data_IF_399044748819
#
_entry.id   IF_399044748819
#
_cell.length_a   1.000
_cell.length_b   1.000
_cell.length_c   1.000
_cell.angle_alpha   90.00
_cell.angle_beta   90.00
_cell.angle_gamma   90.00
#
_symmetry.space_group_name_H-M   'P 1'
#
loop_
_entity.id
_entity.type
_entity.pdbx_description
1 polymer ?
#
# COMPACT_ATOMS: atom_id res chain seq x y z
N UNK A 1 -9.96 -21.03 -26.63
CA UNK A 1 -9.94 -20.71 -24.98
C UNK A 1 -8.39 -20.31 -25.09
N UNK A 2 -8.21 -18.97 -25.21
CA UNK A 2 -6.77 -18.75 -25.40
C UNK A 2 -6.15 -18.27 -24.05
N UNK A 3 -6.65 -17.74 -23.32
CA UNK A 3 -5.94 -17.62 -21.45
C UNK A 3 -7.02 -18.21 -20.11
N UNK A 4 -6.94 -18.47 -19.20
CA UNK A 4 -7.57 -18.57 -18.34
C UNK A 4 -7.28 -17.42 -17.06
N UNK A 5 -8.28 -16.19 -16.68
CA UNK A 5 -8.17 -15.21 -15.71
C UNK A 5 -9.05 -15.87 -14.35
N UNK A 6 -8.21 -15.10 -13.36
CA UNK A 6 -8.80 -15.11 -12.17
C UNK A 6 -8.09 -14.29 -11.55
N UNK A 7 -8.75 -13.48 -10.19
CA UNK A 7 -8.36 -12.69 -9.48
C UNK A 7 -7.46 -12.79 -8.26
N UNK A 8 -6.00 -12.31 -9.04
CA UNK A 8 -5.08 -12.47 -8.21
C UNK A 8 -4.34 -13.75 -7.40
N UNK A 9 -3.48 -14.14 -6.60
CA UNK A 9 -2.93 -15.48 -6.55
C UNK A 9 -3.92 -15.79 -4.75
N UNK A 10 -4.82 -15.03 -4.86
CA UNK A 10 -5.81 -15.75 -3.89
C UNK A 10 -6.58 -17.08 -3.59
N UNK A 11 -6.70 -17.52 -1.96
CA UNK A 11 -7.06 -18.72 -2.95
C UNK A 11 -8.39 -19.62 -3.56
N UNK A 12 -9.37 -18.36 -4.04
CA UNK A 12 -10.32 -18.19 -4.47
C UNK A 12 -9.95 -18.68 -6.11
N UNK A 13 -8.68 -17.95 -6.65
CA UNK A 13 -7.87 -18.12 -7.65
C UNK A 13 -7.59 -19.30 -8.37
N UNK A 14 -7.07 -19.78 -7.27
CA UNK A 14 -6.19 -21.67 -6.84
C UNK A 14 -7.02 -22.70 -7.74
N UNK A 15 -7.87 -22.54 -7.97
CA UNK A 15 -8.96 -23.50 -8.91
C UNK A 15 -8.93 -23.29 -10.85
N UNK A 16 -8.52 -21.58 -11.13
CA UNK A 16 -8.21 -20.79 -12.20
C UNK A 16 -6.94 -21.39 -12.60
N UNK A 17 -5.91 -21.16 -11.70
CA UNK A 17 -4.74 -21.59 -12.07
C UNK A 17 -4.52 -23.07 -12.08
N UNK A 18 -5.00 -23.64 -11.55
CA UNK A 18 -4.74 -25.32 -11.52
C UNK A 18 -5.18 -25.74 -13.34
N UNK A 19 -6.08 -24.96 -13.77
CA UNK A 19 -6.94 -25.48 -14.81
C UNK A 19 -5.75 -24.56 -15.48
N UNK A 20 -5.62 -23.57 -15.96
CA UNK A 20 -4.39 -22.85 -16.54
C UNK A 20 -3.01 -24.09 -16.76
N UNK A 21 -2.51 -24.65 -15.74
CA UNK A 21 -1.15 -25.38 -15.61
C UNK A 21 -1.79 -26.93 -16.60
N UNK A 22 -2.92 -27.16 -16.28
CA UNK A 22 -3.47 -28.20 -16.56
C UNK A 22 -3.95 -28.41 -18.29
N UNK A 23 -4.05 -27.27 -18.46
CA UNK A 23 -4.13 -26.99 -20.15
C UNK A 23 -3.04 -26.28 -20.75
N UNK A 24 -2.17 -26.03 -20.03
CA UNK A 24 -0.52 -25.25 -21.17
C UNK A 24 -1.73 -23.43 -21.33
N UNK A 25 -2.61 -23.23 -21.05
CA UNK A 25 -3.15 -22.13 -21.23
C UNK A 25 -2.45 -20.99 -20.29
N UNK A 26 -1.86 -19.72 -20.66
CA UNK A 26 -1.62 -18.60 -20.09
C UNK A 26 -2.37 -18.47 -18.76
N UNK A 27 -2.35 -17.74 -17.55
CA UNK A 27 -3.04 -17.42 -16.91
C UNK A 27 -2.68 -15.73 -16.18
N UNK A 28 -4.06 -15.41 -16.64
CA UNK A 28 -3.79 -14.32 -16.09
C UNK A 28 -4.14 -12.95 -14.89
N UNK A 29 -3.49 -12.90 -14.18
CA UNK A 29 -3.78 -12.18 -13.02
C UNK A 29 -4.46 -10.87 -13.11
N UNK A 30 -5.84 -10.94 -12.54
CA UNK A 30 -6.93 -9.39 -12.33
C UNK A 30 -6.92 -9.15 -11.17
N UNK A 31 -6.54 -7.62 -10.74
CA UNK A 31 -6.44 -6.82 -9.42
C UNK A 31 -7.09 -5.76 -9.32
N UNK A 32 -7.59 -4.98 -8.40
CA UNK A 32 -7.76 -3.45 -8.49
C UNK A 32 -6.46 -3.00 -8.68
N UNK A 33 -6.49 -1.45 -9.13
CA UNK A 33 -5.50 -1.15 -9.82
C UNK A 33 -5.35 0.01 -8.32
N UNK A 34 -4.17 0.51 -8.38
CA UNK A 34 -3.29 1.70 -7.39
C UNK A 34 -4.53 2.78 -7.07
N UNK A 35 -5.47 3.55 -7.73
CA UNK A 35 -6.14 4.16 -7.29
C UNK A 35 -7.59 3.65 -8.04
N UNK A 36 -8.21 3.46 -7.15
CA UNK A 36 -9.44 2.06 -6.90
C UNK A 36 -10.45 3.18 -6.93
N UNK A 37 -11.05 3.80 -5.59
CA UNK A 37 -12.74 3.86 -5.70
C UNK A 37 -12.55 5.30 -4.23
N UNK A 38 -13.77 5.85 -4.35
CA UNK A 38 -14.27 6.28 -2.99
C UNK A 38 -14.41 5.66 -2.09
N UNK A 39 -15.60 4.73 -2.40
CA UNK A 39 -15.10 3.45 -0.85
C UNK A 39 -14.62 2.81 -1.04
N UNK A 40 -14.16 1.90 0.18
CA UNK A 40 -13.82 0.55 0.15
C UNK A 40 -14.62 -0.62 0.14
N UNK A 41 -13.67 -1.90 -0.67
CA UNK A 41 -15.36 -3.07 -0.61
C UNK A 41 -15.89 -3.31 -1.97
N UNK A 42 -16.88 -3.97 -1.68
CA UNK A 42 -17.55 -4.14 -3.63
C UNK A 42 -18.73 -3.32 -4.16
N UNK A 43 -18.77 -1.67 -3.25
CA UNK A 43 -20.03 -1.15 -3.46
C UNK A 43 -19.95 -0.21 -4.75
N UNK A 44 -18.48 -0.07 -5.17
CA UNK A 44 -18.23 0.84 -6.16
C UNK A 44 -17.19 0.31 -7.17
N UNK A 45 -17.22 0.48 -8.52
CA UNK A 45 -16.43 -0.03 -9.50
C UNK A 45 -15.37 0.62 -9.75
N UNK A 46 -14.01 -0.48 -9.58
CA UNK A 46 -12.91 0.47 -9.99
C UNK A 46 -12.18 1.30 -10.96
N UNK A 47 -12.11 2.59 -10.71
CA UNK A 47 -11.76 3.20 -11.95
C UNK A 47 -10.87 2.75 -12.40
N UNK A 48 -9.37 2.36 -11.79
CA UNK A 48 -8.63 1.10 -12.00
C UNK A 48 -8.25 -0.02 -11.88
N UNK A 49 -7.76 -1.10 -12.77
CA UNK A 49 -7.70 -2.31 -12.76
C UNK A 49 -6.07 -2.69 -12.91
N UNK A 50 -5.28 -3.73 -12.61
CA UNK A 50 -4.28 -4.21 -13.29
C UNK A 50 -4.56 -5.60 -13.90
N UNK A 51 -3.96 -5.93 -14.67
CA UNK A 51 -3.74 -6.79 -15.95
C UNK A 51 -2.28 -7.62 -15.70
N UNK A 52 -2.14 -8.66 -15.22
CA UNK A 52 -1.07 -9.37 -14.97
C UNK A 52 -0.92 -10.75 -15.80
N UNK A 53 -0.13 -10.74 -17.25
CA UNK A 53 0.12 -12.02 -17.56
C UNK A 53 1.33 -13.06 -16.89
N UNK A 54 2.13 -12.34 -16.55
CA UNK A 54 3.30 -13.13 -15.71
C UNK A 54 3.31 -13.59 -14.23
N UNK A 55 2.95 -13.10 -13.55
CA UNK A 55 2.36 -13.14 -12.31
C UNK A 55 1.07 -12.31 -11.29
N UNK A 56 1.55 -11.51 -10.19
CA UNK A 56 0.89 -10.80 -9.60
C UNK A 56 2.10 -9.02 -8.86
N UNK A 57 1.90 -8.27 -9.12
CA UNK A 57 3.02 -6.77 -8.17
C UNK A 57 3.08 -7.71 -6.98
N UNK A 58 1.83 -8.17 -6.30
CA UNK A 58 2.06 -8.03 -4.51
C UNK A 58 2.77 -9.91 -4.79
N UNK A 59 3.05 -10.76 -5.49
CA UNK A 59 3.92 -12.19 -5.06
C UNK A 59 5.11 -11.59 -5.32
N UNK A 60 6.27 -11.74 -4.83
CA UNK A 60 7.40 -12.02 -4.89
C UNK A 60 8.59 -12.71 -4.81
N UNK A 61 7.31 -13.97 -5.29
CA UNK A 61 7.99 -15.10 -5.33
C UNK A 61 7.97 -15.79 -6.54
N UNK A 62 7.48 -14.91 -7.51
CA UNK A 62 8.04 -15.19 -9.08
C UNK A 62 7.76 -13.95 -9.73
N UNK A 63 8.15 -13.77 -11.34
CA UNK A 63 8.68 -12.51 -11.47
C UNK A 63 7.30 -11.77 -11.62
N UNK A 64 6.49 -10.86 -12.19
CA UNK A 64 5.15 -10.05 -12.63
C UNK A 64 5.64 -9.12 -13.83
N UNK A 65 4.54 -8.54 -14.59
CA UNK A 65 4.81 -7.48 -15.40
C UNK A 65 4.86 -6.34 -14.96
N UNK A 66 4.27 -6.11 -13.72
CA UNK A 66 5.16 -4.54 -13.13
C UNK A 66 6.42 -4.62 -13.08
N UNK A 67 7.19 -5.73 -12.61
CA UNK A 67 8.93 -5.77 -12.43
C UNK A 67 9.49 -5.48 -13.99
N UNK A 68 8.68 -5.81 -15.02
CA UNK A 68 9.68 -6.11 -16.32
C UNK A 68 9.16 -4.20 -16.54
N UNK A 69 8.08 -3.83 -16.54
CA UNK A 69 7.72 -2.52 -16.47
C UNK A 69 8.75 -1.61 -15.90
N UNK A 70 9.25 -1.89 -14.57
CA UNK A 70 10.00 -1.10 -13.91
C UNK A 70 11.24 -1.23 -14.69
N UNK A 71 11.82 -2.43 -15.23
CA UNK A 71 13.42 -2.53 -15.59
C UNK A 71 13.07 -1.78 -17.08
N UNK A 72 12.25 -1.68 -17.76
CA UNK A 72 11.86 -1.49 -19.33
C UNK A 72 12.04 0.12 -18.95
N UNK A 73 11.33 0.89 -17.74
CA UNK A 73 11.14 2.41 -17.43
C UNK A 73 12.81 2.99 -17.24
N UNK A 74 13.44 2.28 -16.97
CA UNK A 74 14.65 2.27 -15.98
C UNK A 74 15.94 2.52 -17.32
N UNK A 75 15.38 1.38 -18.15
CA UNK A 75 16.47 1.56 -19.29
C UNK A 75 16.60 2.43 -20.22
N UNK A 76 15.44 2.91 -20.17
CA UNK A 76 15.04 4.36 -21.17
C UNK A 76 15.12 5.09 -20.94
N UNK A 77 15.48 6.57 -21.79
CA UNK A 77 15.22 8.02 -21.44
C UNK A 77 13.67 7.94 -21.08
N UNK A 78 13.47 8.65 -19.91
CA UNK A 78 11.78 9.46 -19.32
C UNK A 78 11.52 10.66 -19.33
N UNK A 79 10.78 10.65 -19.62
CA UNK A 79 10.30 12.60 -19.57
C UNK A 79 9.21 12.75 -18.57
N UNK A 80 10.59 12.31 -17.85
CA UNK A 80 10.56 13.04 -15.98
C UNK A 80 9.74 14.40 -15.40
N UNK A 81 9.35 15.05 -16.44
CA UNK A 81 8.47 16.22 -15.68
C UNK A 81 7.34 15.71 -15.78
N UNK A 82 6.63 15.23 -16.79
CA UNK A 82 4.97 14.49 -16.64
C UNK A 82 5.28 13.62 -15.45
N UNK A 83 6.30 12.80 -15.04
CA UNK A 83 5.92 11.98 -14.33
C UNK A 83 6.22 12.71 -12.33
N UNK A 84 7.18 13.68 -12.40
CA UNK A 84 7.18 14.85 -11.67
C UNK A 84 5.57 15.61 -11.38
N UNK A 85 5.26 16.16 -12.35
CA UNK A 85 3.61 16.44 -12.59
C UNK A 85 2.86 15.57 -12.15
N UNK A 86 2.63 14.30 -12.43
CA UNK A 86 1.84 13.16 -11.69
C UNK A 86 1.88 12.80 -10.16
N UNK A 87 3.30 12.72 -9.87
CA UNK A 87 3.44 12.68 -8.78
C UNK A 87 2.74 13.24 -7.83
N UNK A 88 3.20 14.66 -8.05
CA UNK A 88 2.94 16.19 -7.77
C UNK A 88 1.03 16.43 -7.61
N UNK A 89 0.60 15.50 -8.66
CA UNK A 89 -0.67 15.44 -8.69
C UNK A 89 -1.73 14.50 -7.88
N UNK A 90 -0.54 13.67 -7.26
CA UNK A 90 -1.43 12.77 -6.63
C UNK A 90 -1.29 13.37 -5.24
N UNK A 91 -0.30 13.56 -5.03
CA UNK A 91 0.46 14.45 -3.50
C UNK A 91 -0.84 15.55 -2.93
N UNK A 92 -0.91 16.91 -3.99
CA UNK A 92 -1.91 17.77 -3.72
C UNK A 92 -3.09 17.31 -3.97
N UNK A 93 -3.66 16.35 -4.23
CA UNK A 93 -4.86 15.91 -4.27
C UNK A 93 -5.08 14.81 -2.91
N UNK A 94 -3.60 13.85 -2.23
CA UNK A 94 -3.60 13.39 -1.54
C UNK A 94 -4.51 11.85 -1.68
N UNK A 95 -4.36 11.88 -3.00
CA UNK A 95 -5.19 10.46 -3.15
C UNK A 95 -4.68 9.27 -2.89
N UNK A 96 -5.50 8.19 -2.47
CA UNK A 96 -4.82 7.19 -1.83
C UNK A 96 -5.88 6.17 -3.06
N UNK A 97 -5.50 4.41 -2.51
CA UNK A 97 -6.46 3.23 -2.73
C UNK A 97 -7.86 3.71 -2.67
N UNK A 98 -8.44 4.08 -1.94
CA UNK A 98 -9.30 4.54 -1.58
C UNK A 98 -9.47 5.87 -0.84
N UNK A 99 -11.01 6.90 -0.85
CA UNK A 99 -10.62 8.35 -0.52
C UNK A 99 -12.19 8.48 0.07
N UNK A 100 -12.90 7.60 0.61
CA UNK A 100 -13.88 7.63 1.63
C UNK A 100 -13.07 8.24 2.82
N UNK A 101 -12.89 9.33 3.37
CA UNK A 101 -12.09 9.72 4.91
C UNK A 101 -13.05 11.08 5.26
N UNK A 102 -13.09 11.05 6.59
CA UNK A 102 -13.62 12.08 7.65
C UNK A 102 -13.53 13.27 7.86
N UNK A 103 -11.59 12.84 7.90
CA UNK A 103 -10.60 13.88 8.34
C UNK A 103 -9.44 14.22 7.43
N UNK A 104 -9.30 15.58 7.02
CA UNK A 104 -7.94 15.68 5.96
C UNK A 104 -7.05 16.50 6.52
N UNK A 105 -6.77 16.17 8.33
CA UNK A 105 -5.58 16.96 8.77
C UNK A 105 -5.43 15.73 10.35
N UNK A 106 -4.02 15.99 10.63
CA UNK A 106 -3.83 15.52 12.07
C UNK A 106 -4.59 16.01 12.91
N UNK A 107 -4.88 17.54 13.07
CA UNK A 107 -5.02 18.39 14.24
C UNK A 107 -6.25 17.02 15.24
N UNK A 108 -6.97 16.59 14.88
CA UNK A 108 -8.00 15.94 15.45
C UNK A 108 -7.39 14.68 16.28
N UNK A 109 -6.44 14.53 15.98
CA UNK A 109 -5.79 13.43 16.42
C UNK A 109 -5.25 13.83 17.83
N UNK A 110 -5.40 14.38 18.55
CA UNK A 110 -4.35 14.78 19.87
C UNK A 110 -3.08 14.74 19.75
N UNK A 111 -2.15 14.87 18.77
CA UNK A 111 -0.90 14.22 18.55
C UNK A 111 -0.50 14.58 20.25
N UNK A 112 0.55 13.67 20.54
CA UNK A 112 1.56 14.22 21.38
C UNK A 112 2.98 14.81 21.37
N UNK A 113 3.33 14.66 19.66
CA UNK A 113 4.40 15.26 19.83
C UNK A 113 3.94 16.21 18.49
N UNK A 114 4.99 17.80 18.50
CA UNK A 114 4.78 18.60 18.06
C UNK A 114 5.33 18.43 16.06
N UNK A 115 6.86 17.53 16.23
CA UNK A 115 7.13 17.44 15.63
C UNK A 115 7.58 16.37 14.05
N UNK A 116 7.35 16.46 13.16
CA UNK A 116 7.53 15.76 12.14
C UNK A 116 8.82 13.96 12.50
N UNK A 117 9.74 14.65 12.76
CA UNK A 117 11.04 13.73 13.28
C UNK A 117 10.37 12.69 14.65
N UNK A 118 9.81 13.57 14.94
CA UNK A 118 9.81 12.80 16.57
C UNK A 118 8.06 12.09 16.27
N UNK A 119 7.80 11.41 15.33
CA UNK A 119 6.44 10.45 15.15
C UNK A 119 6.56 9.64 13.86
N UNK A 120 6.32 8.21 14.31
CA UNK A 120 6.76 7.35 13.26
C UNK A 120 5.01 6.22 13.26
N UNK A 121 4.76 6.65 12.03
CA UNK A 121 4.05 5.16 11.19
C UNK A 121 4.43 4.09 11.08
N UNK A 122 3.66 2.93 11.75
CA UNK A 122 3.11 1.94 11.76
C UNK A 122 1.87 1.47 10.83
N UNK A 123 2.26 0.80 9.42
CA UNK A 123 0.95 0.34 9.37
C UNK A 123 0.53 -0.74 9.35
N UNK A 124 -1.01 -0.95 9.70
CA UNK A 124 -1.59 -2.03 9.77
C UNK A 124 -2.12 -2.95 8.66
N UNK A 125 -2.07 -4.08 8.41
CA UNK A 125 -2.99 -4.89 6.87
C UNK A 125 -4.12 -5.62 7.52
N UNK A 126 -4.87 -5.89 6.83
CA UNK A 126 -5.60 -7.22 6.93
C UNK A 126 -5.22 -8.34 7.10
N UNK A 127 -6.28 -9.23 8.35
CA UNK A 127 -5.40 -10.57 8.38
C UNK A 127 -5.81 -11.51 7.03
N UNK A 128 -5.08 -12.51 6.86
CA UNK A 128 -5.37 -12.97 4.96
C UNK A 128 -4.73 -11.94 3.88
N UNK A 129 -4.56 -10.86 3.96
CA UNK A 129 -4.26 -9.99 3.15
C UNK A 129 -3.09 -11.59 1.75
N UNK A 130 -3.31 -11.33 0.66
CA UNK A 130 -2.39 -11.96 0.27
C UNK A 130 -1.23 -11.64 -0.22
N UNK A 131 -0.90 -9.92 -0.23
CA UNK A 131 -0.11 -9.53 -0.19
C UNK A 131 1.09 -10.06 1.18
N UNK A 132 0.71 -10.72 1.85
CA UNK A 132 1.55 -10.87 3.27
C UNK A 132 2.15 -12.08 2.69
N UNK A 133 1.40 -13.63 2.75
CA UNK A 133 2.57 -14.27 2.39
C UNK A 133 3.44 -14.14 0.85
N UNK A 134 2.74 -13.18 0.19
CA UNK A 134 3.07 -12.65 -1.20
C UNK A 134 4.22 -12.53 -0.98
N UNK A 135 4.94 -11.81 -0.43
CA UNK A 135 5.82 -10.56 0.09
C UNK A 135 7.06 -11.41 0.91
N UNK A 136 6.79 -12.96 0.98
CA UNK A 136 7.79 -13.77 2.42
C UNK A 136 7.75 -13.13 3.65
N UNK A 137 5.99 -12.45 4.13
CA UNK A 137 6.04 -12.42 5.51
C UNK A 137 4.84 -12.89 5.78
N UNK A 138 4.52 -13.25 7.07
CA UNK A 138 3.30 -14.06 8.01
C UNK A 138 2.72 -12.88 9.52
N UNK A 139 2.06 -13.34 9.56
CA UNK A 139 1.26 -12.79 10.99
C UNK A 139 2.46 -12.07 11.82
N UNK A 140 3.28 -13.11 12.13
CA UNK A 140 4.23 -12.83 13.39
C UNK A 140 5.17 -11.49 13.19
N UNK A 141 5.34 -11.69 11.46
CA UNK A 141 6.40 -10.44 11.13
C UNK A 141 5.72 -8.89 11.42
N UNK A 142 4.56 -8.77 12.04
CA UNK A 142 3.66 -7.49 12.08
C UNK A 142 4.40 -6.85 13.28
N UNK A 143 4.28 -8.21 14.54
CA UNK A 143 4.82 -7.86 15.59
C UNK A 143 6.48 -7.71 15.73
N UNK A 144 7.30 -7.96 14.96
CA UNK A 144 8.63 -8.23 14.48
C UNK A 144 8.54 -6.49 14.00
N UNK A 145 7.99 -5.94 13.10
CA UNK A 145 7.66 -4.93 12.81
C UNK A 145 7.48 -3.98 13.75
N UNK A 146 6.50 -3.89 14.78
CA UNK A 146 6.41 -2.67 15.34
C UNK A 146 7.41 -2.89 16.98
N UNK A 147 7.87 -3.84 16.76
CA UNK A 147 8.81 -4.07 17.90
C UNK A 147 10.16 -3.32 17.70
N UNK A 148 10.91 -3.55 16.83
CA UNK A 148 11.65 -2.94 15.90
C UNK A 148 11.40 -1.36 15.81
N UNK A 149 10.58 -0.97 15.37
CA UNK A 149 9.51 0.81 15.34
C UNK A 149 10.33 1.22 16.65
N UNK A 150 9.96 0.76 17.76
CA UNK A 150 9.80 0.83 19.23
C UNK A 150 11.49 1.36 19.30
N UNK A 151 11.77 0.04 19.19
CA UNK A 151 13.54 0.22 19.54
C UNK A 151 14.19 0.75 19.27
N UNK A 152 13.85 1.46 17.98
CA UNK A 152 14.58 2.39 16.73
C UNK A 152 14.49 3.95 16.96
N UNK A 153 13.20 4.07 17.98
CA UNK A 153 12.62 5.53 17.97
C UNK A 153 12.12 5.87 19.18
N UNK A 154 12.78 5.44 20.42
CA UNK A 154 12.35 5.31 21.54
C UNK A 154 11.78 6.85 22.30
N UNK A 155 11.89 7.60 21.95
CA UNK A 155 11.46 8.91 21.92
C UNK A 155 10.54 9.14 21.00
N UNK A 156 9.70 8.68 20.23
CA UNK A 156 8.91 8.91 19.52
C UNK A 156 7.64 8.37 19.64
N UNK A 157 6.47 9.52 19.35
CA UNK A 157 5.40 8.87 19.17
C UNK A 157 5.15 8.39 18.01
N UNK A 158 4.57 6.73 18.06
CA UNK A 158 4.80 5.64 17.04
C UNK A 158 2.66 5.53 16.86
N UNK A 159 2.38 6.24 15.70
CA UNK A 159 1.10 5.96 15.11
C UNK A 159 1.12 4.70 14.37
N UNK A 160 0.04 4.05 14.79
CA UNK A 160 -0.22 2.81 14.29
C UNK A 160 -1.44 3.00 13.62
N UNK A 161 -1.46 3.18 12.05
CA UNK A 161 -2.45 3.09 11.55
C UNK A 161 -3.42 1.83 10.96
N UNK A 162 -4.43 1.80 11.79
CA UNK A 162 -5.48 0.45 11.24
C UNK A 162 -6.24 0.56 9.90
N UNK A 163 -6.33 -0.85 9.09
CA UNK A 163 -6.65 -0.73 8.21
C UNK A 163 -7.95 -0.35 8.05
N UNK A 164 -8.62 0.33 6.68
CA UNK A 164 -10.19 0.44 6.65
C UNK A 164 -11.09 -0.53 6.39
N UNK A 165 -10.75 -1.85 6.28
CA UNK A 165 -11.60 -2.49 6.18
C UNK A 165 -11.88 -3.30 7.28
N UNK A 166 -11.17 -3.15 8.25
CA UNK A 166 -11.02 -3.01 9.91
C UNK A 166 -11.79 -2.45 10.77
N UNK A 167 -11.96 -1.41 9.71
CA UNK A 167 -13.03 0.21 11.26
C UNK A 167 -14.09 -0.15 10.91
N UNK A 168 -14.71 -0.60 9.64
CA UNK A 168 -15.92 -1.44 9.09
C UNK A 168 -16.16 -2.51 9.07
N UNK A 169 -15.39 -3.19 10.09
CA UNK A 169 -15.75 -4.25 10.62
C UNK A 169 -15.69 -5.51 9.80
N UNK A 170 -15.37 -5.37 8.39
CA UNK A 170 -15.11 -6.23 7.15
C UNK A 170 -14.22 -7.41 7.56
N UNK A 171 -12.77 -7.01 7.86
CA UNK A 171 -11.80 -7.67 8.38
C UNK A 171 -11.39 -7.73 9.72
N UNK A 172 -10.44 -8.76 10.53
CA UNK A 172 -9.37 -8.38 11.69
C UNK A 172 -8.19 -7.50 10.75
N UNK A 173 -7.73 -6.64 11.58
CA UNK A 173 -6.40 -5.88 11.39
C UNK A 173 -5.09 -6.93 12.31
N UNK A 174 -3.96 -6.69 12.07
CA UNK A 174 -2.93 -7.17 12.68
C UNK A 174 -2.76 -6.78 14.49
N UNK A 175 -2.96 -5.61 14.18
CA UNK A 175 -3.02 -4.58 15.48
C UNK A 175 -4.48 -4.20 16.42
N UNK A 176 -4.35 -4.97 17.55
CA UNK A 176 -5.45 -4.47 18.33
C UNK A 176 -4.90 -4.00 19.93
N UNK A 177 -5.65 -3.54 20.62
CA UNK A 177 -5.04 -3.17 22.18
C UNK A 177 -5.14 -4.26 23.02
N UNK A 178 -5.79 -5.65 22.63
CA UNK A 178 -4.91 -6.64 23.04
C UNK A 178 -3.25 -7.39 22.62
N UNK A 179 -3.61 -6.60 21.45
CA UNK A 179 -2.32 -7.14 20.99
C UNK A 179 -1.21 -6.97 21.47
N UNK A 180 -1.27 -5.50 21.20
CA UNK A 180 -0.12 -4.45 22.29
C UNK A 180 -0.22 -4.62 23.86
N UNK A 181 -0.64 -4.85 24.42
CA UNK A 181 -0.86 -5.54 25.85
C UNK A 181 -0.21 -7.05 25.69
N UNK A 182 -0.56 -7.71 25.18
CA UNK A 182 0.15 -9.27 25.27
C UNK A 182 1.60 -8.75 24.77
N UNK A 183 2.04 -8.07 23.65
CA UNK A 183 3.27 -7.42 23.11
C UNK A 183 4.09 -6.82 24.71
N UNK A 184 3.85 -5.94 24.84
CA UNK A 184 3.62 -5.38 26.30
C UNK A 184 4.05 -6.11 27.65
N UNK A 185 3.56 -7.66 27.49
CA UNK A 185 4.00 -8.65 28.38
C UNK A 185 5.40 -8.95 28.32
N UNK A 186 5.90 -9.36 27.20
CA UNK A 186 6.93 -9.88 26.44
C UNK A 186 8.29 -8.87 26.27
N UNK A 187 7.86 -7.67 26.30
CA UNK A 187 8.57 -7.08 25.38
C UNK A 187 8.83 -5.68 26.62
N UNK A 188 10.17 -5.33 27.21
CA UNK A 188 9.82 -4.16 28.23
C UNK A 188 10.27 -2.88 27.24
N UNK A 189 10.47 -3.08 26.16
CA UNK A 189 10.84 -1.67 25.08
C UNK A 189 8.91 -1.32 24.58
N UNK A 190 8.05 -2.04 24.30
CA UNK A 190 6.57 -2.02 24.01
C UNK A 190 5.79 -1.64 25.38
N UNK A 191 6.48 -2.35 26.16
CA UNK A 191 5.66 -1.99 27.92
C UNK A 191 6.00 -0.65 28.31
N UNK A 192 7.13 -0.21 28.19
CA UNK A 192 7.83 1.27 28.15
C UNK A 192 6.71 2.39 27.18
N UNK A 193 6.96 2.11 25.93
CA UNK A 193 6.03 2.57 25.05
C UNK A 193 4.41 2.79 25.44
N UNK A 194 3.92 1.83 25.48
CA UNK A 194 2.51 1.86 26.07
C UNK A 194 2.31 2.87 27.59
N UNK A 195 3.01 2.32 28.44
CA UNK A 195 2.83 3.13 29.66
C UNK A 195 3.09 4.38 29.59
N UNK A 196 3.47 5.04 28.99
CA UNK A 196 4.28 6.40 28.33
C UNK A 196 3.53 7.12 27.57
N UNK A 197 1.81 6.43 26.67
CA UNK A 197 1.46 6.94 26.15
C UNK A 197 2.04 6.73 24.86
N UNK A 198 3.05 6.33 24.29
CA UNK A 198 3.12 6.86 22.48
C UNK A 198 3.11 5.91 21.89
N UNK A 199 2.12 4.82 21.90
CA UNK A 199 1.56 3.93 21.12
C UNK A 199 0.39 4.44 20.92
N UNK A 200 -0.31 4.57 19.77
CA UNK A 200 -1.59 5.02 19.40
C UNK A 200 -2.28 4.30 18.19
N UNK A 201 -3.45 3.77 18.34
CA UNK A 201 -3.87 2.96 17.62
C UNK A 201 -4.78 4.37 16.73
N UNK A 202 -4.56 4.24 15.93
CA UNK A 202 -5.51 5.06 14.92
C UNK A 202 -6.77 4.95 13.78
N UNK A 203 -7.86 4.31 14.53
CA UNK A 203 -8.91 3.99 13.98
C UNK A 203 -10.00 4.84 13.15
N UNK A 204 -9.32 6.24 13.24
CA UNK A 204 -9.84 7.28 12.95
C UNK A 204 -10.50 7.13 11.05
N UNK A 205 -11.09 7.41 10.12
CA UNK A 205 -11.36 8.01 8.74
C UNK A 205 -10.18 8.97 8.32
N UNK A 206 -8.88 8.68 9.10
CA UNK A 206 -8.72 9.96 8.13
C UNK A 206 -7.51 9.58 6.77
N UNK A 207 -7.84 10.57 5.54
CA UNK A 207 -7.15 10.31 4.81
C UNK A 207 -5.29 9.77 5.20
N UNK A 208 -4.92 9.09 4.24
CA UNK A 208 -3.67 8.62 5.44
C UNK A 208 -2.11 9.94 4.61
N UNK A 209 -2.32 10.61 3.74
CA UNK A 209 -1.61 11.64 3.61
C UNK A 209 -1.19 12.12 4.79
N UNK A 210 -1.96 12.90 5.58
CA UNK A 210 -1.77 14.10 6.51
C UNK A 210 -1.07 12.89 7.32
N UNK A 211 -1.04 11.78 7.57
CA UNK A 211 -0.37 11.07 8.64
C UNK A 211 1.17 10.83 8.34
N UNK A 212 1.46 10.80 6.52
CA UNK A 212 2.28 10.67 5.92
C UNK A 212 3.49 11.55 6.30
N UNK A 213 2.50 12.95 5.54
CA UNK A 213 3.31 13.93 5.68
C UNK A 213 3.61 14.25 7.11
N UNK A 214 2.71 13.76 8.46
CA UNK A 214 3.38 13.84 9.84
C UNK A 214 4.54 13.19 10.39
N UNK A 215 4.85 12.16 9.61
CA UNK A 215 5.75 10.97 9.99
C UNK A 215 6.89 11.39 9.50
N UNK A 216 8.20 11.15 9.90
CA UNK A 216 9.82 10.84 9.40
C UNK A 216 10.20 9.59 8.97
N UNK A 217 9.41 8.33 9.43
CA UNK A 217 9.63 7.18 9.37
C UNK A 217 8.42 6.41 8.55
N UNK A 218 8.31 5.45 7.89
CA UNK A 218 6.89 4.75 7.92
C UNK A 218 7.78 3.30 7.89
N UNK A 219 7.03 2.47 8.77
CA UNK A 219 6.92 0.60 8.89
C UNK A 219 6.06 0.20 8.46
N UNK A 220 6.15 -0.90 7.08
CA UNK A 220 5.49 -1.64 6.39
C UNK A 220 5.66 -3.06 6.09
N UNK A 221 5.08 -3.96 6.66
CA UNK A 221 5.00 -5.53 6.22
C UNK A 221 5.34 -5.16 4.42
N UNK A 222 3.77 -5.40 3.48
CA UNK A 222 3.67 -5.10 2.14
C UNK A 222 2.52 -4.13 1.76
N UNK A 223 2.02 -3.00 2.29
CA UNK A 223 0.93 -2.42 2.42
C UNK A 223 1.30 -1.25 0.78
N UNK A 224 0.23 -1.36 0.09
CA UNK A 224 0.46 -0.09 -0.73
C UNK A 224 0.96 1.41 -0.25
N UNK A 225 0.64 1.61 1.21
CA UNK A 225 0.66 3.25 1.96
C UNK A 225 2.17 2.88 2.36
N UNK A 226 3.05 1.77 2.22
CA UNK A 226 4.58 2.44 2.16
C UNK A 226 4.84 2.68 0.95
N UNK A 227 4.34 2.59 -0.50
CA UNK A 227 4.67 3.38 -1.98
C UNK A 227 4.56 4.61 -1.59
N UNK A 228 3.33 4.86 -1.09
CA UNK A 228 2.69 6.64 -0.78
C UNK A 228 2.94 6.97 -0.03
N UNK A 229 3.83 6.54 1.35
CA UNK A 229 4.65 6.93 2.20
C UNK A 229 6.30 7.46 1.47
N UNK A 230 6.86 6.41 0.39
CA UNK A 230 8.09 7.26 -0.56
C UNK A 230 7.54 8.48 -1.16
N UNK A 231 6.41 8.74 -1.72
CA UNK A 231 6.34 9.55 -2.66
C UNK A 231 6.19 11.01 -1.38
N UNK A 232 5.23 10.61 0.06
CA UNK A 232 5.29 11.47 1.18
C UNK A 232 6.72 12.00 1.35
N UNK A 233 7.98 11.44 1.01
CA UNK A 233 9.06 11.80 1.23
C UNK A 233 9.50 11.20 2.40
N UNK A 234 9.02 10.00 2.65
CA UNK A 234 9.24 9.51 4.56
C UNK A 234 10.55 8.22 4.05
N UNK A 235 11.71 8.00 5.24
CA UNK A 235 12.21 6.42 5.13
C UNK A 235 11.32 5.51 5.14
N UNK A 236 11.30 4.75 4.32
CA UNK A 236 10.25 3.75 4.70
C UNK A 236 10.87 2.38 5.14
N UNK A 237 10.51 1.70 6.10
CA UNK A 237 11.01 0.16 5.87
C UNK A 237 9.92 -0.65 5.86
N UNK A 238 10.60 -2.08 5.00
CA UNK A 238 9.46 -2.76 4.59
C UNK A 238 10.67 -4.18 5.35
N UNK A 239 9.19 -4.46 6.20
CA UNK A 239 9.39 -5.82 6.51
C UNK A 239 8.97 -7.11 5.59
N UNK A 240 8.01 -7.45 4.72
CA UNK A 240 8.14 -7.86 3.78
C UNK A 240 8.76 -7.81 2.91
N UNK A 241 8.79 -8.19 1.47
CA UNK A 241 9.35 -7.58 0.02
C UNK A 241 8.10 -7.15 -0.80
N UNK A 242 7.21 -6.05 -0.46
CA UNK A 242 6.40 -5.22 -1.81
C UNK A 242 6.86 -5.25 -2.72
N UNK A 243 5.76 -5.04 -3.52
CA UNK A 243 5.75 -4.36 -5.40
C UNK A 243 7.51 -3.39 -5.70
N UNK A 244 7.35 -2.50 -4.47
CA UNK A 244 8.29 -1.22 -4.40
C UNK A 244 9.31 -1.77 -3.50
N UNK A 245 9.68 -2.82 -2.99
CA UNK A 245 10.58 -3.04 -2.18
C UNK A 245 11.72 -3.89 -3.08
N UNK A 246 13.37 -4.19 -3.36
CA UNK A 246 14.05 -4.17 -3.72
C UNK A 246 15.07 -3.09 -5.10
N UNK A 247 14.09 -2.50 -5.11
CA UNK A 247 14.27 -1.12 -5.94
C UNK A 247 15.32 -0.06 -5.68
N UNK A 248 15.75 -0.31 -4.15
CA UNK A 248 16.86 1.09 -3.71
C UNK A 248 16.10 2.08 -2.85
N UNK A 249 14.83 2.05 -3.13
CA UNK A 249 13.69 2.85 -2.54
C UNK A 249 13.49 2.54 -0.86
N UNK A 250 14.09 1.91 -0.59
CA UNK A 250 13.12 1.29 0.63
C UNK A 250 14.44 0.64 1.85
N UNK A 251 14.17 0.38 3.07
CA UNK A 251 15.11 0.13 4.12
C UNK A 251 14.81 -1.07 4.14
N UNK A 252 15.41 -2.33 3.17
CA UNK A 252 14.69 -3.77 3.31
C UNK A 252 15.32 -4.57 4.83
N UNK A 253 14.16 -4.88 5.89
CA UNK A 253 14.31 -5.25 6.88
C UNK A 253 14.08 -6.89 7.01
N UNK A 254 13.64 -7.39 5.49
CA UNK A 254 13.47 -9.13 5.33
C UNK A 254 15.11 -9.12 5.10
N UNK A 255 14.98 -10.34 5.07
CA UNK A 255 16.68 -11.32 4.69
C UNK A 255 16.31 -11.44 3.23
N UNK A 256 15.32 -11.64 2.18
CA UNK A 256 15.16 -12.34 1.21
C UNK A 256 15.72 -11.17 -0.03
N UNK A 257 16.55 -11.40 -0.75
CA UNK A 257 17.10 -10.65 -2.07
C UNK A 257 16.41 -11.34 -3.21
N UNK A 258 16.27 -10.27 -3.60
CA UNK A 258 15.21 -10.54 -5.54
C UNK A 258 16.32 -10.45 -6.15
N UNK A 259 17.04 -11.47 -7.32
CA UNK A 259 18.51 -10.88 -8.31
C UNK A 259 17.91 -10.24 -9.08
N UNK A 260 16.45 -10.25 -9.07
CA UNK A 260 15.85 -8.88 -10.56
C UNK A 260 15.45 -8.24 -10.38
N UNK A 261 15.25 -7.62 -9.13
CA UNK A 261 15.35 -6.22 -8.68
C UNK A 261 16.57 -5.79 -8.05
N UNK A 262 16.83 -4.27 -8.80
CA UNK A 262 17.81 -3.78 -8.32
C UNK A 262 17.76 -1.82 -8.31
N UNK A 263 18.85 -1.53 -7.59
CA UNK A 263 18.55 0.18 -7.70
C UNK A 263 17.92 0.30 -9.03
N UNK A 264 16.73 1.40 -8.83
CA UNK A 264 16.12 2.32 -9.79
C UNK A 264 16.07 3.92 -9.03
N UNK A 265 15.30 4.79 -10.10
CA UNK A 265 14.77 5.66 -9.44
C UNK A 265 13.35 5.54 -9.17
N UNK A 266 12.94 6.18 -8.33
CA UNK A 266 11.42 6.69 -7.92
C UNK A 266 10.30 6.75 -9.06
N UNK A 267 10.82 7.24 -9.66
CA UNK A 267 10.01 8.24 -11.45
C UNK A 267 9.84 6.75 -12.14
N UNK A 268 10.79 5.87 -12.10
CA UNK A 268 10.80 4.44 -12.74
C UNK A 268 9.62 3.46 -12.21
N UNK A 269 9.57 3.41 -11.18
CA UNK A 269 8.78 2.72 -10.40
C UNK A 269 7.03 3.60 -10.17
N UNK A 270 7.28 4.51 -10.49
CA UNK A 270 6.04 5.42 -10.26
C UNK A 270 5.37 5.07 -12.27
N UNK A 271 6.22 5.10 -12.70
CA UNK A 271 5.48 5.31 -14.19
C UNK A 271 5.29 4.19 -14.66
N UNK A 272 5.95 2.97 -14.20
CA UNK A 272 5.52 1.52 -14.56
C UNK A 272 4.39 0.89 -13.80
N UNK A 273 4.02 1.88 -12.63
CA UNK A 273 3.21 1.37 -11.74
C UNK A 273 1.85 2.44 -12.14
N UNK A 274 1.94 3.54 -12.29
CA UNK A 274 0.64 4.34 -12.56
C UNK A 274 0.35 4.36 -14.36
N UNK A 275 1.23 4.20 -14.80
CA UNK A 275 1.25 4.76 -16.39
C UNK A 275 0.93 3.14 -17.71
N UNK A 276 2.01 2.31 -17.23
CA UNK A 276 2.14 0.97 -17.78
C UNK A 276 1.15 -0.22 -17.22
N UNK A 277 1.15 0.00 -15.84
CA UNK A 277 0.27 -1.86 -15.38
C UNK A 277 -0.75 -1.42 -15.05
N UNK A 278 -1.25 0.32 -14.53
CA UNK A 278 -2.84 0.35 -14.43
C UNK A 278 -3.47 0.61 -15.27
N UNK A 279 -4.38 0.21 -15.76
CA UNK A 279 -5.58 0.36 -17.11
C UNK A 279 -6.46 1.19 -16.53
N UNK A 280 -6.86 2.16 -16.71
CA UNK A 280 -8.00 3.21 -16.00
C UNK A 280 -9.12 3.00 -17.28
N UNK A 281 -10.73 3.10 -16.35
CA UNK A 281 -11.72 2.91 -16.90
C UNK A 281 -12.76 3.86 -16.25
N UNK A 282 -13.30 4.48 -17.93
CA UNK A 282 -14.70 5.39 -17.46
C UNK A 282 -15.73 4.00 -17.79
N UNK A 283 -17.06 4.07 -17.08
CA UNK A 283 -17.81 2.84 -16.64
C UNK A 283 -19.13 3.20 -17.61
N UNK A 284 -19.29 4.37 -18.31
CA UNK A 284 -20.50 5.05 -18.68
C UNK A 284 -20.11 6.38 -19.89
N UNK A 285 -19.59 5.93 -20.88
CA UNK A 285 -19.61 4.43 -21.72
C UNK A 285 -18.21 4.17 -21.01
N UNK A 286 -17.96 2.27 -21.33
CA UNK A 286 -16.81 2.02 -20.93
C UNK A 286 -15.69 2.00 -22.20
N UNK A 287 -15.22 2.72 -21.67
CA UNK A 287 -13.92 2.91 -22.50
C UNK A 287 -12.40 3.20 -21.56
N UNK A 288 -11.51 3.13 -22.07
CA UNK A 288 -9.86 3.45 -21.27
C UNK A 288 -9.66 4.95 -21.39
N UNK A 289 -8.83 5.54 -19.98
CA UNK A 289 -8.32 6.31 -19.93
C UNK A 289 -7.38 6.51 -19.40
N UNK A 290 -6.26 8.06 -19.53
CA UNK A 290 -5.60 8.32 -18.91
C UNK A 290 -5.53 8.49 -17.35
N UNK A 291 -4.58 8.65 -16.99
CA UNK A 291 -3.89 8.07 -15.47
C UNK A 291 -4.88 9.91 -15.04
N UNK A 292 -4.25 11.13 -15.43
CA UNK A 292 -4.93 12.27 -15.23
C UNK A 292 -6.79 12.60 -15.67
N UNK A 293 -7.01 11.82 -16.53
CA UNK A 293 -8.22 11.49 -16.35
C UNK A 293 -8.88 10.94 -15.36
N UNK A 294 -8.34 9.76 -14.94
CA UNK A 294 -9.12 9.13 -13.94
C UNK A 294 -8.74 9.70 -12.46
N UNK A 295 -7.66 10.45 -12.02
CA UNK A 295 -7.43 11.69 -10.92
C UNK A 295 -8.65 12.52 -11.12
N UNK A 296 -8.80 13.20 -12.04
CA UNK A 296 -9.68 14.49 -12.13
C UNK A 296 -11.11 13.35 -11.95
N UNK A 297 -11.38 12.54 -12.34
CA UNK A 297 -13.12 11.79 -11.79
C UNK A 297 -12.99 11.49 -10.55
N UNK A 298 -11.93 11.21 -10.47
CA UNK A 298 -11.84 10.22 -8.64
C UNK A 298 -11.72 11.67 -7.36
N UNK A 299 -11.28 13.03 -8.13
CA UNK A 299 -11.50 14.03 -7.61
C UNK A 299 -13.50 14.55 -7.42
N UNK A 300 -13.74 14.36 -8.62
CA UNK A 300 -15.36 14.16 -8.37
C UNK A 300 -15.93 14.13 -7.98
N UNK A 301 -15.59 12.29 -8.07
CA UNK A 301 -16.64 11.55 -7.26
C UNK A 301 -16.25 11.93 -5.68
N UNK A 302 -15.14 12.20 -5.33
CA UNK A 302 -15.08 12.23 -4.09
C UNK A 302 -15.71 13.67 -3.73
N UNK A 303 -15.80 14.86 -4.15
CA UNK A 303 -16.25 16.26 -3.35
C UNK A 303 -18.23 15.82 -3.90
N UNK A 304 -18.64 14.90 -4.66
CA UNK A 304 -20.08 14.46 -4.55
C UNK A 304 -20.41 13.98 -3.53
N UNK A 305 -19.32 12.92 -3.39
CA UNK A 305 -19.36 12.44 -1.60
C UNK A 305 -19.54 12.43 -0.36
N UNK A 306 -18.73 13.80 -0.34
CA UNK A 306 -18.69 14.78 0.50
C UNK A 306 -20.01 15.82 0.61
N UNK A 307 -20.72 16.15 -0.48
CA UNK A 307 -21.99 17.04 -0.83
C UNK A 307 -22.91 15.56 -0.07
N UNK A 308 -23.10 14.70 -0.30
CA UNK A 308 -24.30 13.71 0.36
C UNK A 308 -24.25 13.51 1.60
N UNK A 309 -23.18 13.64 2.57
CA UNK A 309 -22.78 13.80 3.90
C UNK A 309 -23.02 14.59 4.82
#
# INVERSE_FOLDING_TARGET
MDAIAGWGHKPTAQRARDMAAKYHLPYVAFEDGFLRSVRPGNQEKPISLVVDRTGIYYDARQPSDLECFVRRRFGKPMRTQEIHDAIDLIRSKRLSKYNSFDFSDISKLCLQSSGRRDRVLVIDQTVGDASIPGAFAKDETFRQMLQVAIQENREAEILIKVHPETMIGRKAGHFTHEVLQALAQVDESCAKALNEGRLRLTPEAINPWPLLEACAKVYCVSSQLGFEAILAGCEVHTFGVPFYGGWGLTVERNPVRLNRRHPVSLEAVFAALYFDYSHYLEHDPVREISFEEAVYQLEERIQLARSET
#
